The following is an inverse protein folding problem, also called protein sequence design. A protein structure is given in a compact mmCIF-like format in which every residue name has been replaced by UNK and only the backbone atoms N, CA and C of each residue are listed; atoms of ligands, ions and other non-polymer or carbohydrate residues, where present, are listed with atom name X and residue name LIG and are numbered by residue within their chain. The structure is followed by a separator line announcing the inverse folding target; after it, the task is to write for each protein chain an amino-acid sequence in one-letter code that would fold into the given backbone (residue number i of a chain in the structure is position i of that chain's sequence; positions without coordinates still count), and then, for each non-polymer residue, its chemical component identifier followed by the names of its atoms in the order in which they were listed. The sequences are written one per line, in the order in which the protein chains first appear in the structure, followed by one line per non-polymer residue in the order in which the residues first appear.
data_IF_516914156556
#
_entry.id   IF_516914156556
#
_cell.length_a   1.000
_cell.length_b   1.000
_cell.length_c   1.000
_cell.angle_alpha   90.00
_cell.angle_beta   90.00
_cell.angle_gamma   90.00
#
_symmetry.space_group_name_H-M   'P 1'
#
loop_
_entity.id
_entity.type
_entity.pdbx_description
1 polymer ?
#
# COMPACT_ATOMS: atom_id res chain seq x y z
N UNK A 1 -0.46 -13.34 27.89
CA UNK A 1 1.11 -13.09 26.79
C UNK A 1 0.84 -11.79 26.35
N UNK A 2 1.83 -11.49 25.77
CA UNK A 2 2.23 -10.31 25.67
C UNK A 2 2.19 -10.09 24.11
N UNK A 3 1.36 -11.09 22.91
CA UNK A 3 1.66 -10.98 21.80
C UNK A 3 0.28 -10.74 21.14
N UNK A 4 0.41 -10.46 20.20
CA UNK A 4 -0.96 -9.85 19.31
C UNK A 4 -0.67 -11.21 18.17
N UNK A 5 -1.49 -11.65 17.29
CA UNK A 5 -1.96 -12.61 16.37
C UNK A 5 -2.68 -11.92 15.52
N UNK A 6 -2.43 -11.24 14.39
CA UNK A 6 -3.43 -10.19 13.28
C UNK A 6 -3.57 -10.82 12.34
N UNK A 7 -4.39 -10.91 11.94
CA UNK A 7 -4.87 -10.82 9.84
C UNK A 7 -6.03 -9.98 10.02
N UNK A 8 -6.12 -9.98 8.46
CA UNK A 8 -7.31 -8.95 7.78
C UNK A 8 -8.26 -10.34 6.58
N UNK A 9 -9.56 -10.40 6.73
CA UNK A 9 -10.02 -10.53 5.82
C UNK A 9 -11.10 -9.86 4.72
N UNK A 10 -11.26 -8.47 5.38
CA UNK A 10 -12.08 -7.92 4.66
C UNK A 10 -11.59 -6.88 3.39
N UNK A 11 -12.17 -6.17 2.18
CA UNK A 11 -11.64 -5.86 1.27
C UNK A 11 -10.62 -4.34 2.14
N UNK A 12 -9.89 -4.14 0.88
CA UNK A 12 -8.85 -2.72 1.19
C UNK A 12 -8.13 -2.85 2.34
N UNK A 13 -7.75 -2.04 2.40
CA UNK A 13 -6.24 -1.27 3.12
C UNK A 13 -6.79 -1.04 4.70
N UNK A 14 -6.57 -1.65 5.60
CA UNK A 14 -6.49 -1.78 7.20
C UNK A 14 -5.26 -1.54 8.43
N UNK A 15 -5.12 -0.50 8.83
CA UNK A 15 -3.83 -0.72 9.71
C UNK A 15 -3.90 -1.50 10.73
N UNK A 16 -2.98 -2.75 11.24
CA UNK A 16 -3.32 -3.91 12.33
C UNK A 16 -2.18 -3.47 13.48
N UNK A 17 -1.61 -2.54 13.60
CA UNK A 17 -0.42 -2.12 14.20
C UNK A 17 0.18 -0.67 14.19
N UNK A 18 -0.33 -0.08 15.24
CA UNK A 18 0.26 1.34 15.73
C UNK A 18 1.02 1.58 16.69
N UNK A 19 2.29 1.71 16.65
CA UNK A 19 3.07 2.25 17.75
C UNK A 19 3.98 3.68 17.85
N UNK A 20 3.89 4.79 17.98
CA UNK A 20 4.69 5.70 18.31
C UNK A 20 4.44 6.12 16.65
N UNK A 21 5.49 5.87 16.14
CA UNK A 21 6.03 6.49 14.85
C UNK A 21 5.66 5.52 13.43
N UNK A 22 5.04 4.52 13.78
CA UNK A 22 5.14 3.58 12.03
C UNK A 22 3.54 2.79 12.43
N UNK A 23 3.31 2.32 11.12
CA UNK A 23 2.03 1.26 11.32
C UNK A 23 2.49 0.15 10.32
N UNK A 24 1.50 -0.63 10.90
CA UNK A 24 2.00 -1.78 9.63
C UNK A 24 0.19 -2.32 9.36
N UNK A 25 0.38 -2.05 8.35
CA UNK A 25 -1.28 -2.28 7.65
C UNK A 25 -0.58 -3.54 6.65
N UNK A 26 -2.65 -3.98 6.49
CA UNK A 26 -2.42 -5.34 5.28
C UNK A 26 -3.69 -4.75 4.45
N UNK A 27 -3.21 -5.07 3.02
CA UNK A 27 -4.58 -4.51 1.89
C UNK A 27 -4.60 -5.60 1.23
N UNK A 28 -5.99 -6.13 1.33
CA UNK A 28 -6.36 -6.95 0.27
C UNK A 28 -7.43 -6.26 -1.11
N UNK A 29 -7.69 -7.20 -1.61
CA UNK A 29 -8.21 -6.45 -3.07
C UNK A 29 -9.43 -5.62 -2.61
N UNK A 30 -10.15 -4.46 -3.30
CA UNK A 30 -10.40 -3.75 -3.25
C UNK A 30 -11.23 -3.47 -4.75
N UNK A 31 -12.15 -3.18 -5.41
CA UNK A 31 -12.47 -2.81 -7.08
C UNK A 31 -11.39 -1.43 -7.39
N UNK A 32 -11.29 -0.64 -6.65
CA UNK A 32 -10.73 0.42 -6.85
C UNK A 32 -8.64 0.24 -6.96
N UNK A 33 -8.25 -0.92 -6.49
CA UNK A 33 -7.19 -1.47 -6.86
C UNK A 33 -7.08 -2.19 -7.79
N UNK A 34 -7.73 -1.70 -8.92
CA UNK A 34 -7.46 -2.56 -10.28
C UNK A 34 -7.84 -1.71 -11.23
N UNK A 35 -6.90 -1.79 -12.39
CA UNK A 35 -6.65 -0.98 -13.75
C UNK A 35 -8.18 0.08 -14.19
N UNK A 36 -9.20 -0.82 -14.01
CA UNK A 36 -10.70 -0.19 -14.20
C UNK A 36 -11.21 0.42 -13.51
N UNK A 37 -10.69 0.19 -12.04
CA UNK A 37 -11.17 0.73 -10.33
C UNK A 37 -10.50 2.05 -10.52
N UNK A 38 -9.26 2.20 -10.88
CA UNK A 38 -8.23 3.21 -10.42
C UNK A 38 -8.59 4.38 -10.56
N UNK A 39 -8.91 5.69 -9.82
CA UNK A 39 -9.31 7.33 -10.57
C UNK A 39 -8.05 8.42 -10.24
N UNK A 40 -7.37 7.32 -8.94
CA UNK A 40 -6.17 8.78 -8.77
C UNK A 40 -5.26 7.96 -8.32
N UNK A 41 -3.86 8.75 -8.43
CA UNK A 41 -2.29 8.11 -7.98
C UNK A 41 -2.14 9.60 -6.52
N UNK A 42 -1.54 8.37 -5.55
CA UNK A 42 -1.33 9.33 -4.74
C UNK A 42 0.66 9.62 -4.02
N UNK A 43 1.06 10.65 -3.61
CA UNK A 43 2.23 10.43 -3.05
C UNK A 43 2.03 11.11 -1.15
N UNK A 44 3.14 10.49 -0.46
CA UNK A 44 3.04 10.87 1.14
C UNK A 44 4.11 11.20 0.89
N UNK A 45 4.44 12.50 1.78
CA UNK A 45 5.17 13.97 1.65
C UNK A 45 6.36 13.88 2.51
N UNK A 46 5.74 12.87 3.86
CA UNK A 46 6.62 13.15 5.20
C UNK A 46 6.94 11.57 5.44
N UNK A 47 6.42 10.17 4.52
CA UNK A 47 7.13 8.65 5.21
C UNK A 47 7.62 8.35 3.59
N UNK A 48 8.12 6.88 3.98
CA UNK A 48 7.97 5.92 2.46
C UNK A 48 7.37 5.52 3.22
N UNK A 49 6.84 4.73 2.09
CA UNK A 49 6.45 3.57 2.55
C UNK A 49 6.43 1.77 1.91
N UNK A 50 6.51 1.15 2.51
CA UNK A 50 7.35 -0.03 2.64
C UNK A 50 6.06 -1.00 2.30
N UNK A 51 5.86 -1.90 0.94
CA UNK A 51 5.07 -2.68 0.07
C UNK A 51 5.94 -4.08 0.35
N UNK A 52 5.33 -5.20 1.01
CA UNK A 52 5.71 -6.47 0.63
C UNK A 52 4.48 -7.20 0.02
N UNK A 53 4.64 -8.15 -0.56
CA UNK A 53 4.02 -9.02 -1.55
C UNK A 53 3.25 -10.64 -0.75
N UNK A 54 2.26 -10.78 0.24
CA UNK A 54 2.63 -12.16 1.05
C UNK A 54 1.49 -13.21 0.00
N UNK A 55 0.57 -12.92 -0.29
CA UNK A 55 -0.03 -13.78 -1.64
C UNK A 55 -0.78 -13.16 -2.77
N UNK A 56 -1.23 -14.06 -3.75
CA UNK A 56 -1.73 -13.72 -5.02
C UNK A 56 -0.56 -12.97 -5.69
N UNK A 57 -1.03 -11.91 -6.99
CA UNK A 57 -0.42 -11.33 -7.62
C UNK A 57 -0.73 -9.60 -7.32
N UNK A 58 0.13 -8.57 -7.21
CA UNK A 58 0.14 -7.42 -7.48
C UNK A 58 0.98 -6.47 -8.25
N UNK A 59 0.95 -5.23 -8.80
CA UNK A 59 2.00 -4.27 -9.50
C UNK A 59 1.78 -2.99 -8.57
N UNK A 60 3.37 -2.86 -8.75
CA UNK A 60 3.33 -0.90 -7.97
C UNK A 60 3.19 -0.52 -9.51
N UNK A 61 2.39 1.00 -9.38
CA UNK A 61 2.31 2.21 -10.22
C UNK A 61 3.20 2.85 -9.87
N UNK A 62 4.38 3.17 -10.70
CA UNK A 62 5.31 3.97 -9.93
C UNK A 62 5.33 5.39 -10.76
N UNK A 63 5.38 6.93 -10.58
CA UNK A 63 6.05 7.75 -10.83
C UNK A 63 4.53 8.44 -12.01
N UNK A 64 4.49 9.78 -12.21
CA UNK A 64 3.42 10.21 -13.08
C UNK A 64 3.34 9.32 -14.16
N UNK A 65 3.87 8.74 -15.17
CA UNK A 65 3.90 7.97 -16.01
C UNK A 65 2.81 6.51 -15.62
N UNK A 66 3.29 6.23 -14.46
CA UNK A 66 2.40 4.76 -13.93
C UNK A 66 3.76 3.97 -14.52
N UNK A 67 4.39 3.69 -14.53
CA UNK A 67 5.70 2.56 -14.74
C UNK A 67 4.92 1.56 -13.75
N UNK A 68 4.40 0.40 -14.89
CA UNK A 68 4.23 -0.93 -13.95
C UNK A 68 5.36 -1.34 -13.29
N UNK A 69 5.19 -2.23 -12.33
CA UNK A 69 6.61 -2.57 -11.89
C UNK A 69 5.66 -4.22 -10.84
N UNK A 70 5.32 -5.05 -11.39
CA UNK A 70 4.79 -5.84 -11.05
C UNK A 70 5.88 -7.17 -9.71
N UNK A 71 5.43 -6.74 -8.61
CA UNK A 71 6.09 -7.44 -7.42
C UNK A 71 5.83 -8.68 -7.21
N UNK A 72 6.91 -9.28 -6.67
CA UNK A 72 7.39 -10.69 -6.47
C UNK A 72 7.19 -10.90 -4.73
N UNK A 73 6.75 -12.04 -4.47
CA UNK A 73 7.08 -12.23 -2.82
C UNK A 73 8.84 -12.35 -2.39
N UNK A 74 8.08 -12.02 -0.87
CA UNK A 74 9.71 -12.01 -0.10
C UNK A 74 10.30 -10.83 -0.39
N UNK A 75 9.94 -9.48 -1.02
CA UNK A 75 10.88 -9.17 -1.60
C UNK A 75 10.06 -7.49 -1.17
N UNK A 76 10.87 -6.29 -0.56
CA UNK A 76 11.20 -5.06 0.23
C UNK A 76 11.15 -4.31 -0.94
N UNK A 77 9.30 -3.46 -1.04
CA UNK A 77 9.41 -2.70 -2.04
C UNK A 77 9.40 -1.30 -1.24
N UNK A 78 10.29 -0.26 -1.55
CA UNK A 78 10.39 0.48 -0.57
C UNK A 78 10.39 1.76 -1.30
N UNK A 79 8.72 2.48 -1.44
CA UNK A 79 8.23 3.41 -2.18
C UNK A 79 8.52 4.98 -1.29
N UNK A 80 9.74 5.54 -2.07
CA UNK A 80 10.40 6.73 -1.16
C UNK A 80 9.69 7.77 -1.22
N UNK A 81 9.23 8.46 0.23
CA UNK A 81 8.71 9.70 0.04
C UNK A 81 8.58 10.36 -1.31
N UNK A 82 7.67 11.03 -1.79
CA UNK A 82 7.15 12.06 -2.65
C UNK A 82 7.15 11.61 -4.25
N UNK A 83 6.83 10.25 -4.13
CA UNK A 83 6.60 9.17 -5.04
C UNK A 83 5.59 9.43 -5.84
N UNK A 84 5.05 9.51 -6.41
CA UNK A 84 3.70 9.48 -6.93
C UNK A 84 3.69 7.80 -7.22
N UNK A 85 2.37 7.34 -6.85
CA UNK A 85 2.55 5.66 -6.61
C UNK A 85 0.89 5.29 -6.77
N UNK A 86 0.61 3.99 -7.11
CA UNK A 86 -0.87 3.15 -6.90
C UNK A 86 -0.39 2.32 -6.90
N UNK A 87 -1.23 0.92 -6.39
CA UNK A 87 -1.41 -0.33 -6.00
C UNK A 87 -2.59 -1.38 -7.17
N UNK A 88 -1.89 -1.69 -7.79
CA UNK A 88 -2.96 -2.77 -8.67
C UNK A 88 -2.93 -4.60 -7.79
N UNK A 89 -4.35 -4.81 -7.45
CA UNK A 89 -3.80 -6.27 -6.65
C UNK A 89 -4.66 -7.11 -7.42
N UNK A 90 -4.33 -8.28 -7.32
CA UNK A 90 -5.41 -9.89 -8.11
C UNK A 90 -6.62 -9.66 -6.39
N UNK A 91 -7.54 -10.43 -6.93
CA UNK A 91 -8.51 -10.92 -5.96
C UNK A 91 -7.91 -11.62 -4.79
N UNK A 92 -7.33 -12.40 -5.12
CA UNK A 92 -6.35 -13.21 -3.90
C UNK A 92 -4.77 -12.19 -3.12
N UNK A 93 -4.57 -11.45 -3.63
CA UNK A 93 -3.48 -10.53 -3.40
C UNK A 93 -3.84 -10.07 -2.00
N UNK A 94 -2.72 -9.93 -0.92
CA UNK A 94 -2.65 -9.47 0.27
C UNK A 94 -1.63 -9.10 0.15
N UNK A 95 -0.91 -7.92 0.53
CA UNK A 95 -0.08 -6.78 0.80
C UNK A 95 0.33 -5.98 2.26
N UNK A 96 1.60 -6.35 2.15
CA UNK A 96 1.69 -5.94 4.02
C UNK A 96 2.20 -4.38 3.52
N UNK A 97 1.82 -3.25 4.29
CA UNK A 97 2.85 -1.99 4.45
C UNK A 97 3.06 -1.70 5.68
N UNK A 98 4.58 -0.82 5.14
CA UNK A 98 4.84 -0.07 6.69
C UNK A 98 5.13 1.39 6.16
N UNK A 99 4.69 2.39 7.39
CA UNK A 99 4.44 3.54 7.08
C UNK A 99 4.56 4.44 8.17
N UNK A 100 5.01 6.08 8.04
CA UNK A 100 4.70 6.64 9.83
C UNK A 100 3.05 6.54 9.73
N UNK A 101 3.08 5.99 11.08
CA UNK A 101 1.58 6.19 11.84
C UNK A 101 0.95 7.59 11.51
N UNK A 102 1.26 8.78 11.07
CA UNK A 102 1.15 9.59 10.88
C UNK A 102 0.56 10.11 9.73
N UNK A 103 0.41 9.06 9.05
CA UNK A 103 0.07 9.11 7.70
C UNK A 103 -1.03 9.60 7.21
N UNK A 104 -1.36 10.78 6.60
CA UNK A 104 -2.81 11.03 6.26
C UNK A 104 -3.01 11.76 5.54
N UNK A 105 -4.53 12.30 5.53
CA UNK A 105 -4.95 13.32 4.03
C UNK A 105 -4.06 14.46 4.06
N UNK A 106 -3.50 15.06 5.05
CA UNK A 106 -2.96 16.26 5.37
C UNK A 106 -1.47 16.17 4.80
N UNK A 107 -1.01 14.76 5.03
CA UNK A 107 0.16 14.98 4.41
C UNK A 107 0.60 14.11 3.04
N UNK A 108 -1.01 13.82 2.28
CA UNK A 108 -0.82 13.02 0.96
C UNK A 108 -1.41 13.93 0.33
N UNK A 109 -0.98 13.60 -1.20
CA UNK A 109 -1.35 14.59 -2.37
C UNK A 109 -1.61 13.24 -3.21
N UNK A 110 -2.97 14.15 -4.05
CA UNK A 110 -3.68 13.01 -4.90
C UNK A 110 -3.60 13.51 -6.11
N UNK A 111 -3.34 12.94 -6.86
CA UNK A 111 -4.01 13.60 -8.52
C UNK A 111 -4.49 12.70 -9.42
N UNK A 112 -5.61 13.10 -10.27
CA UNK A 112 -6.80 12.61 -10.51
C UNK A 112 -5.96 12.06 -12.12
N UNK A 113 -6.22 10.66 -12.32
CA UNK A 113 -6.28 10.19 -13.18
C UNK A 113 -6.63 9.87 -14.55
#
# INVERSE_FOLDING_TARGET
MALQILEHKEEGYQRKVDFEHWTVALMNYAPKLTREGLTYIERHMETDEVFVLLTGTASLLIGEEMEEVPMEPNRIYNVEKGTWHATLLSEDAQVLIVENSDTSRANTEYKDI
#
